data_IF_780816777126
#
_entry.id   IF_780816777126
#
_cell.length_a   1.000
_cell.length_b   1.000
_cell.length_c   1.000
_cell.angle_alpha   90.00
_cell.angle_beta   90.00
_cell.angle_gamma   90.00
#
_symmetry.space_group_name_H-M   'P 1'
#
loop_
_entity.id
_entity.type
_entity.pdbx_description
1 polymer ?
#
# COMPACT_ATOMS: atom_id res chain seq x y z
N UNK A 1 -14.30 6.82 5.85
CA UNK A 1 -13.41 5.87 6.08
C UNK A 1 -14.39 4.40 6.50
N UNK A 2 -13.21 3.41 5.97
CA UNK A 2 -13.78 1.66 5.44
C UNK A 2 -13.10 0.90 5.93
N UNK A 3 -13.37 -0.23 6.25
CA UNK A 3 -12.52 -1.28 6.88
C UNK A 3 -12.72 -2.47 5.82
N UNK A 4 -11.40 -3.05 4.70
CA UNK A 4 -11.39 -4.36 4.07
C UNK A 4 -11.34 -5.42 4.90
N UNK A 5 -12.09 -6.53 5.11
CA UNK A 5 -11.64 -7.27 5.76
C UNK A 5 -10.71 -8.34 4.85
N UNK A 6 -9.85 -9.13 5.73
CA UNK A 6 -8.86 -10.27 5.05
C UNK A 6 -8.05 -9.89 4.12
N UNK A 7 -7.85 -8.41 4.31
CA UNK A 7 -6.44 -7.89 3.73
C UNK A 7 -5.50 -6.89 4.27
N UNK A 8 -4.10 -7.21 4.22
CA UNK A 8 -3.51 -6.72 5.14
C UNK A 8 -2.49 -5.18 4.23
N UNK A 9 -2.38 -3.77 5.26
CA UNK A 9 -1.21 -2.88 4.67
C UNK A 9 0.05 -3.31 4.70
N UNK A 10 0.74 -3.85 3.62
CA UNK A 10 1.56 -4.18 4.38
C UNK A 10 3.10 -3.55 2.83
N UNK A 11 4.10 -4.02 3.36
CA UNK A 11 5.79 -3.66 2.55
C UNK A 11 5.70 -4.68 1.59
N UNK A 12 4.83 -5.14 0.96
CA UNK A 12 5.07 -6.70 0.52
C UNK A 12 5.88 -6.72 -0.85
N UNK A 13 5.66 -5.36 -1.76
CA UNK A 13 6.32 -5.29 -3.09
C UNK A 13 7.37 -4.69 -3.20
N UNK A 14 8.44 -4.97 -3.99
CA UNK A 14 9.41 -4.57 -4.30
C UNK A 14 9.53 -3.54 -5.30
N UNK A 15 10.19 -2.24 -4.84
CA UNK A 15 10.18 -1.42 -5.82
C UNK A 15 11.49 -1.29 -6.52
N UNK A 16 11.43 -1.50 -7.99
CA UNK A 16 12.77 -1.42 -8.51
C UNK A 16 12.69 0.20 -9.26
N UNK A 17 11.88 0.66 -9.43
CA UNK A 17 12.33 2.05 -10.27
C UNK A 17 11.98 3.21 -9.10
N UNK A 18 10.87 3.22 -8.50
CA UNK A 18 10.47 4.27 -7.93
C UNK A 18 11.45 5.12 -6.60
N UNK A 19 10.90 3.88 -5.93
CA UNK A 19 12.23 3.72 -4.39
C UNK A 19 13.22 3.30 -4.50
N UNK A 20 13.49 2.33 -5.26
CA UNK A 20 14.98 1.37 -5.25
C UNK A 20 15.26 1.20 -6.40
N UNK A 21 16.18 0.38 -7.34
CA UNK A 21 16.53 -0.42 -7.90
C UNK A 21 16.93 -1.60 -8.46
N UNK A 22 16.96 -2.38 -9.53
CA UNK A 22 16.90 -3.38 -9.63
C UNK A 22 17.98 -4.04 -8.52
N UNK A 23 18.81 -3.86 -8.42
CA UNK A 23 20.21 -4.35 -7.87
C UNK A 23 19.93 -4.07 -6.50
N UNK A 24 19.65 -2.62 -6.33
CA UNK A 24 19.13 -2.28 -4.86
C UNK A 24 17.08 -2.26 -4.49
N UNK A 25 16.54 -2.82 -4.45
CA UNK A 25 15.24 -2.72 -4.66
C UNK A 25 14.86 -2.20 -3.40
N UNK A 26 14.04 -1.09 -3.03
CA UNK A 26 12.84 -0.86 -2.38
C UNK A 26 11.69 -1.20 -2.13
N UNK A 27 11.18 -0.67 -1.10
CA UNK A 27 9.70 -1.59 -0.59
C UNK A 27 8.22 -0.41 -0.94
N UNK A 28 7.59 -0.73 -1.38
CA UNK A 28 6.35 -0.19 -1.65
C UNK A 28 4.97 -0.78 -0.65
N UNK A 29 4.10 0.15 0.32
CA UNK A 29 2.78 -1.05 -0.05
C UNK A 29 1.92 -1.59 -0.97
N UNK A 30 1.15 -2.69 -0.71
CA UNK A 30 0.12 -3.36 -1.06
C UNK A 30 -0.82 -3.63 -0.12
N UNK A 31 -1.88 -3.95 -0.54
CA UNK A 31 -3.26 -4.72 -0.40
C UNK A 31 -2.44 -5.97 -0.30
N UNK A 32 -2.42 -6.94 0.74
CA UNK A 32 -2.01 -8.40 0.88
C UNK A 32 -2.96 -9.66 1.95
N UNK A 33 -3.25 -10.01 0.65
CA UNK A 33 -4.46 -11.12 1.58
C UNK A 33 -3.62 -11.73 2.57
N UNK A 34 -4.28 -11.66 3.66
CA UNK A 34 -4.34 -12.09 4.63
C UNK A 34 -5.94 -12.49 5.84
N UNK A 35 -5.86 -13.50 5.77
CA UNK A 35 -7.03 -14.15 6.53
C UNK A 35 -7.28 -13.35 8.11
N UNK A 36 -8.23 -13.31 8.35
CA UNK A 36 -8.70 -12.71 10.38
C UNK A 36 -7.88 -10.98 10.12
N UNK A 37 -7.30 -11.14 9.51
CA UNK A 37 -6.76 -9.47 9.40
C UNK A 37 -7.93 -8.85 8.51
N UNK A 38 -7.30 -6.92 8.64
CA UNK A 38 -8.40 -6.14 8.51
C UNK A 38 -7.59 -4.87 8.49
N UNK A 39 -7.90 -4.13 7.20
CA UNK A 39 -7.43 -2.87 6.42
C UNK A 39 -8.12 -1.74 7.12
N UNK A 40 -7.77 -0.62 7.51
CA UNK A 40 -8.58 0.43 6.82
C UNK A 40 -8.10 1.18 6.46
N UNK A 41 -8.55 2.09 5.46
CA UNK A 41 -8.76 3.12 4.47
C UNK A 41 -9.75 4.22 4.36
N UNK A 42 -9.51 4.63 2.77
CA UNK A 42 -10.64 5.62 2.67
C UNK A 42 -11.26 5.49 1.54
N UNK A 43 -12.54 4.31 1.08
CA UNK A 43 -13.77 4.54 0.20
C UNK A 43 -13.98 6.45 -0.39
N UNK A 44 -13.34 5.87 -1.89
CA UNK A 44 -14.17 6.86 -2.18
C UNK A 44 -15.35 7.25 -3.24
N UNK A 45 -16.47 7.70 -3.09
CA UNK A 45 -17.17 7.46 -4.45
C UNK A 45 -17.31 8.17 -5.33
N UNK A 46 -17.14 7.61 -6.66
CA UNK A 46 -17.31 8.27 -8.02
C UNK A 46 -18.51 8.96 -8.17
N UNK A 47 -18.85 10.03 -8.62
CA UNK A 47 -19.77 10.78 -9.08
C UNK A 47 -20.33 9.97 -10.16
N UNK A 48 -22.10 10.31 -9.91
CA UNK A 48 -22.81 9.60 -10.93
C UNK A 48 -22.36 10.10 -12.60
N UNK A 49 -22.56 8.80 -13.28
CA UNK A 49 -21.76 9.18 -14.59
C UNK A 49 -20.50 9.59 -15.00
N UNK A 50 -19.77 9.60 -13.94
CA UNK A 50 -18.06 9.22 -14.15
C UNK A 50 -17.42 8.08 -14.26
N UNK A 51 -18.74 6.58 -13.67
CA UNK A 51 -17.80 5.68 -13.43
C UNK A 51 -16.97 5.18 -14.56
N UNK A 52 -17.42 4.85 -15.90
CA UNK A 52 -16.62 4.34 -16.59
C UNK A 52 -15.16 5.08 -16.72
N UNK A 53 -15.61 5.83 -16.82
CA UNK A 53 -14.00 7.06 -17.38
C UNK A 53 -13.16 7.26 -16.32
N UNK A 54 -13.83 6.87 -15.21
CA UNK A 54 -12.75 7.00 -13.86
C UNK A 54 -12.59 5.24 -13.87
N UNK A 55 -12.99 4.68 -13.94
CA UNK A 55 -12.59 2.63 -13.89
C UNK A 55 -11.30 2.81 -15.48
N UNK A 56 -11.70 3.71 -16.61
CA UNK A 56 -10.60 3.38 -17.48
C UNK A 56 -8.80 4.00 -16.93
N UNK A 57 -8.91 5.40 -16.12
CA UNK A 57 -8.22 5.72 -15.88
C UNK A 57 -7.52 4.86 -14.51
N UNK A 58 -8.34 4.27 -13.93
CA UNK A 58 -7.89 3.18 -12.45
C UNK A 58 -7.12 2.59 -13.44
N UNK A 59 -7.46 1.42 -14.41
CA UNK A 59 -7.32 0.40 -14.85
C UNK A 59 -5.51 0.71 -15.70
N UNK A 60 -5.49 2.11 -16.20
CA UNK A 60 -4.50 2.27 -17.14
C UNK A 60 -3.16 2.53 -15.69
N UNK A 61 -3.84 3.22 -14.88
CA UNK A 61 -2.66 3.41 -13.87
C UNK A 61 -2.43 2.43 -13.20
N UNK A 62 -3.39 1.62 -12.41
CA UNK A 62 -2.67 0.35 -11.55
C UNK A 62 -2.76 -0.82 -12.01
N UNK A 63 -2.99 -1.37 -13.73
CA UNK A 63 -2.57 -2.31 -14.15
C UNK A 63 -1.52 -2.44 -15.49
N UNK A 64 -0.98 -1.30 -15.23
CA UNK A 64 0.07 -1.16 -16.59
C UNK A 64 1.23 -1.71 -15.98
N UNK A 65 1.64 -2.40 -14.67
CA UNK A 65 2.95 -3.19 -14.41
C UNK A 65 2.31 -4.38 -14.06
N UNK A 66 1.21 -4.77 -14.03
CA UNK A 66 0.58 -6.28 -13.89
C UNK A 66 1.31 -6.59 -12.58
N UNK A 67 1.56 -6.10 -11.78
CA UNK A 67 1.75 -6.37 -9.98
C UNK A 67 0.34 -6.21 -9.21
N UNK A 68 -0.81 -5.91 -9.94
CA UNK A 68 -1.77 -5.70 -9.07
C UNK A 68 -3.06 -6.54 -9.72
N UNK A 69 -3.88 -6.55 -8.94
CA UNK A 69 -5.11 -7.47 -9.39
C UNK A 69 -6.34 -6.78 -9.03
N UNK A 70 -7.24 -6.50 -9.89
CA UNK A 70 -8.32 -5.72 -9.91
C UNK A 70 -9.94 -6.45 -9.11
N UNK A 71 -10.21 -6.05 -7.81
CA UNK A 71 -11.43 -6.68 -7.61
C UNK A 71 -12.39 -6.05 -7.38
N UNK A 72 -13.85 -6.46 -6.79
CA UNK A 72 -14.75 -5.95 -6.38
C UNK A 72 -14.75 -6.70 -4.96
N UNK A 73 -14.74 -5.77 -3.79
CA UNK A 73 -14.75 -6.83 -2.44
C UNK A 73 -15.79 -5.90 -1.57
N UNK A 74 -16.39 -6.33 -0.52
CA UNK A 74 -17.06 -5.58 0.23
C UNK A 74 -16.23 -5.40 1.27
N UNK A 75 -16.72 -3.89 1.66
CA UNK A 75 -15.79 -2.81 2.90
C UNK A 75 -16.93 -2.62 3.90
N UNK A 76 -16.60 -2.11 5.19
CA UNK A 76 -17.82 -1.92 6.18
C UNK A 76 -17.15 -0.32 6.13
N UNK A 77 -18.32 0.42 5.90
CA UNK A 77 -18.02 1.78 6.14
C UNK A 77 -17.95 2.37 7.94
N UNK A 78 -17.40 3.25 8.37
CA UNK A 78 -17.92 4.15 10.01
C UNK A 78 -19.48 3.74 10.14
N UNK A 79 -20.49 4.12 9.19
CA UNK A 79 -21.91 4.11 9.60
C UNK A 79 -21.99 2.64 9.82
N UNK A 80 -21.48 1.78 9.60
CA UNK A 80 -21.97 0.13 9.65
C UNK A 80 -22.23 -0.32 8.61
N UNK A 81 -22.49 0.50 7.34
CA UNK A 81 -22.97 0.04 6.01
C UNK A 81 -21.81 -0.87 5.32
N UNK A 82 -22.08 -1.98 4.61
CA UNK A 82 -21.40 -2.84 4.08
C UNK A 82 -21.42 -2.48 2.45
N UNK A 83 -20.69 -2.02 1.81
CA UNK A 83 -20.40 -1.92 0.25
C UNK A 83 -19.70 -2.66 -0.64
N UNK A 84 -20.11 -2.45 -1.76
CA UNK A 84 -18.67 -3.24 -2.82
C UNK A 84 -18.10 -1.82 -2.88
N UNK A 85 -16.69 -2.29 -3.20
CA UNK A 85 -15.93 -1.03 -3.80
C UNK A 85 -14.41 -2.21 -5.07
N UNK A 86 -14.25 -1.43 -5.96
CA UNK A 86 -12.93 -1.77 -6.38
C UNK A 86 -11.47 -1.17 -5.73
N UNK A 87 -11.15 -2.49 -5.94
CA UNK A 87 -9.59 -2.70 -4.93
C UNK A 87 -8.85 -3.30 -5.66
N UNK A 88 -7.88 -2.58 -5.91
CA UNK A 88 -6.28 -3.06 -6.15
C UNK A 88 -5.70 -3.95 -5.33
N UNK A 89 -5.60 -5.38 -5.25
CA UNK A 89 -4.24 -5.79 -4.50
C UNK A 89 -3.08 -6.20 -5.03
N UNK A 90 -2.48 -7.05 -4.27
CA UNK A 90 -0.97 -7.12 -4.90
C UNK A 90 -1.40 -8.70 -5.63
N UNK A 91 -0.65 -9.01 -6.70
CA UNK A 91 -0.60 -10.40 -7.43
C UNK A 91 0.40 -11.42 -6.35
N UNK A 92 0.33 -12.44 -5.89
CA UNK A 92 1.22 -12.77 -5.28
C UNK A 92 2.19 -13.79 -6.18
N UNK A 93 1.71 -14.21 -6.75
CA UNK A 93 2.65 -14.55 -8.38
C UNK A 93 3.32 -13.58 -9.17
N UNK A 94 3.46 -12.52 -8.70
CA UNK A 94 4.52 -11.58 -9.46
C UNK A 94 5.99 -11.16 -8.56
N UNK A 95 6.55 -10.95 -9.48
CA UNK A 95 7.89 -11.32 -9.51
C UNK A 95 8.24 -9.78 -7.81
N UNK A 96 7.62 -9.14 -8.37
CA UNK A 96 7.89 -8.14 -7.08
C UNK A 96 7.15 -8.32 -5.73
N UNK A 97 6.31 -9.25 -5.73
CA UNK A 97 5.87 -9.44 -4.46
C UNK A 97 6.60 -10.22 -3.41
N UNK A 98 7.37 -9.70 -2.33
CA UNK A 98 8.25 -10.22 -1.60
C UNK A 98 7.73 -10.94 -0.03
N UNK A 99 6.42 -10.99 -0.12
CA UNK A 99 5.65 -11.27 1.16
C UNK A 99 5.84 -10.56 2.59
N UNK A 100 5.42 -11.14 3.50
CA UNK A 100 5.59 -10.54 4.61
C UNK A 100 7.33 -10.75 5.16
N UNK A 101 7.97 -9.62 4.44
CA UNK A 101 9.32 -9.73 5.71
C UNK A 101 9.27 -9.38 6.73
N UNK A 102 10.05 -9.70 8.00
CA UNK A 102 10.44 -9.09 9.11
C UNK A 102 10.54 -7.54 9.28
N UNK A 103 9.79 -6.78 10.24
CA UNK A 103 9.73 -5.57 10.38
C UNK A 103 11.02 -4.77 10.21
N UNK A 104 11.86 -5.50 11.02
CA UNK A 104 13.71 -4.59 11.10
C UNK A 104 14.29 -4.91 9.94
N UNK A 105 13.66 -5.81 9.17
CA UNK A 105 14.50 -6.15 7.62
C UNK A 105 14.24 -5.55 6.42
N UNK A 106 12.58 -4.70 6.63
CA UNK A 106 11.81 -4.17 6.27
C UNK A 106 12.82 -2.44 6.59
N UNK A 107 12.98 -1.93 7.70
CA UNK A 107 13.23 -0.81 8.23
C UNK A 107 14.81 -0.82 7.34
N UNK A 108 16.00 -1.80 7.75
CA UNK A 108 16.86 -1.55 6.78
C UNK A 108 16.98 -1.78 5.53
N UNK A 109 16.25 -2.07 4.56
CA UNK A 109 15.67 -2.08 3.15
C UNK A 109 15.24 -0.44 3.03
N UNK A 110 14.12 -0.02 4.05
CA UNK A 110 13.94 1.10 3.45
C UNK A 110 14.63 2.29 3.76
N UNK A 111 15.88 2.12 4.83
CA UNK A 111 16.37 3.24 5.32
C UNK A 111 18.13 3.30 4.20
N UNK A 112 17.78 2.16 3.35
CA UNK A 112 18.93 2.90 2.47
C UNK A 112 18.72 2.85 0.99
N UNK A 113 17.52 2.04 0.37
CA UNK A 113 17.42 2.04 -0.81
C UNK A 113 16.56 3.63 -1.60
N UNK A 114 17.10 3.69 -3.07
CA UNK A 114 17.06 4.79 -3.34
C UNK A 114 16.48 4.72 -5.11
N UNK A 115 15.23 5.37 -5.33
CA UNK A 115 15.45 5.33 -6.67
C UNK A 115 14.95 6.64 -7.66
N UNK A 116 14.20 6.50 -8.81
CA UNK A 116 14.21 7.11 -9.39
C UNK A 116 13.20 8.77 -8.83
N UNK A 117 12.46 8.32 -7.83
CA UNK A 117 11.64 9.36 -7.27
C UNK A 117 12.20 9.70 -5.68
N UNK A 118 13.29 9.52 -5.50
CA UNK A 118 14.27 9.70 -4.18
C UNK A 118 14.39 8.50 -3.15
N UNK A 119 14.41 8.50 -1.65
CA UNK A 119 14.46 7.77 -1.11
C UNK A 119 13.55 6.91 -0.51
N UNK A 120 13.60 5.88 -0.26
CA UNK A 120 12.63 5.35 0.20
C UNK A 120 11.99 5.46 1.57
N UNK A 121 12.83 6.08 2.53
CA UNK A 121 12.82 5.97 3.48
C UNK A 121 11.57 7.91 3.72
N UNK A 122 11.62 8.76 2.58
CA UNK A 122 10.90 9.81 2.20
C UNK A 122 9.20 9.03 1.82
N UNK A 123 9.16 8.18 1.06
CA UNK A 123 7.82 7.41 0.55
C UNK A 123 7.03 6.63 1.99
N UNK A 124 8.39 6.22 2.81
CA UNK A 124 7.69 5.65 4.67
C UNK A 124 7.31 6.65 5.04
N UNK A 125 7.82 8.37 5.25
CA UNK A 125 7.29 8.99 6.33
C UNK A 125 6.33 9.90 5.55
N UNK A 126 6.47 10.33 4.54
CA UNK A 126 5.03 10.73 3.50
C UNK A 126 3.76 10.00 3.80
N UNK A 127 4.32 8.15 3.59
CA UNK A 127 2.92 7.66 4.21
C UNK A 127 2.15 7.62 5.66
N UNK A 128 3.48 7.20 6.21
CA UNK A 128 2.92 7.61 7.82
C UNK A 128 2.13 8.92 8.12
N UNK A 129 2.72 10.21 7.89
CA UNK A 129 2.13 11.58 8.08
C UNK A 129 0.66 11.53 7.27
N UNK A 130 0.87 11.07 6.16
CA UNK A 130 -0.77 10.93 5.47
C UNK A 130 -1.73 10.20 5.97
N UNK A 131 -1.28 9.27 6.34
CA UNK A 131 -2.35 8.50 7.07
C UNK A 131 -2.83 9.11 8.62
N UNK A 132 -1.64 9.78 9.30
CA UNK A 132 -1.81 10.15 10.84
C UNK A 132 -2.97 11.29 10.30
N UNK A 133 -3.29 12.09 9.19
CA UNK A 133 -3.73 13.39 8.88
C UNK A 133 -5.33 12.55 8.81
N UNK A 134 -5.20 11.44 8.32
CA UNK A 134 -6.56 10.93 8.01
C UNK A 134 -7.39 10.72 9.17
N UNK A 135 -6.14 10.24 10.25
CA UNK A 135 -6.85 9.68 11.48
C UNK A 135 -6.90 8.21 11.54
N UNK A 136 -5.85 7.64 10.22
CA UNK A 136 -6.06 6.14 10.38
C UNK A 136 -4.33 5.83 11.40
N UNK A 137 -4.74 4.41 12.06
CA UNK A 137 -3.72 4.55 12.90
C UNK A 137 -3.20 2.90 12.30
N UNK A 138 -1.91 2.83 12.57
CA UNK A 138 -1.56 1.56 11.81
C UNK A 138 0.06 1.38 12.87
N UNK A 139 0.09 0.50 13.77
CA UNK A 139 1.26 0.61 14.90
C UNK A 139 2.60 0.03 14.04
N UNK A 140 2.64 -0.71 13.06
CA UNK A 140 3.61 -1.23 12.54
C UNK A 140 4.38 0.04 10.98
N UNK A 141 3.29 0.97 10.96
CA UNK A 141 4.14 1.91 9.79
C UNK A 141 4.59 2.54 10.70
N UNK A 142 4.06 2.88 11.98
CA UNK A 142 4.85 3.83 12.92
C UNK A 142 6.14 3.38 13.32
N UNK A 143 6.06 2.63 13.66
CA UNK A 143 7.22 1.66 14.20
C UNK A 143 8.51 1.52 13.48
N UNK A 144 7.82 1.29 11.94
CA UNK A 144 9.08 1.16 10.86
C UNK A 144 9.35 3.06 10.64
N UNK A 145 8.49 4.02 10.29
CA UNK A 145 9.11 5.14 10.27
C UNK A 145 10.17 5.88 11.59
N UNK A 146 9.87 4.91 13.19
CA UNK A 146 10.50 5.63 13.88
C UNK A 146 11.94 5.04 13.74
N UNK A 147 11.73 3.52 13.11
CA UNK A 147 13.00 2.53 13.79
C UNK A 147 14.02 3.15 12.28
N UNK A 148 13.26 3.66 10.99
CA UNK A 148 14.45 4.00 10.13
C UNK A 148 14.87 5.55 10.34
N UNK A 149 14.49 6.39 10.81
CA UNK A 149 14.87 7.67 11.61
C UNK A 149 16.18 7.31 12.82
N UNK A 150 15.72 6.36 13.37
CA UNK A 150 17.00 5.46 14.08
C UNK A 150 18.09 5.04 13.31
N UNK A 151 17.77 4.59 12.40
CA UNK A 151 19.09 3.75 11.56
C UNK A 151 19.97 4.72 10.66
N UNK A 152 18.89 5.89 10.21
CA UNK A 152 19.38 6.83 9.20
C UNK A 152 20.15 8.30 9.75
N UNK A 153 20.17 7.78 11.66
CA UNK A 153 20.13 9.50 12.46
C UNK A 153 22.36 9.49 12.64
#
# INVERSE_FOLDING_TARGET
IATLPDYARSFCMRSIHHRGTVEDPGLVLALDEQAGEACEGVALRVMAGQEAQTLAYLRERELISSAYVEKELAVRLLDGREVTTLVYVIDEAHDQYCGGLPLEKQAQIMAHAVGGRGPNSEYLYNTADHLATLGLHDPALEWLATRVREITA
#
